data_IF_040364370723
#
_entry.id   IF_040364370723
#
_cell.length_a   1.000
_cell.length_b   1.000
_cell.length_c   1.000
_cell.angle_alpha   90.00
_cell.angle_beta   90.00
_cell.angle_gamma   90.00
#
_symmetry.space_group_name_H-M   'P 1'
#
loop_
_entity.id
_entity.type
_entity.pdbx_description
1 polymer ?
#
# COMPACT_ATOMS: atom_id res chain seq x y z
N UNK A 1 72.39 -13.78 -10.75
CA UNK A 1 70.71 -13.66 -11.09
C UNK A 1 70.16 -13.63 -10.68
N UNK A 2 69.55 -12.87 -9.81
CA UNK A 2 68.30 -12.69 -8.52
C UNK A 2 67.42 -13.26 -9.47
N UNK A 3 66.36 -14.00 -8.62
CA UNK A 3 65.59 -14.91 -9.39
C UNK A 3 63.98 -14.06 -8.79
N UNK A 4 62.70 -13.38 -8.79
CA UNK A 4 62.35 -13.01 -8.22
C UNK A 4 60.77 -14.02 -8.35
N UNK A 5 60.78 -14.37 -6.98
CA UNK A 5 59.49 -14.96 -7.18
C UNK A 5 58.36 -14.11 -6.97
N UNK A 6 57.31 -14.61 -7.76
CA UNK A 6 56.20 -13.91 -7.95
C UNK A 6 55.17 -14.45 -6.93
N UNK A 7 54.59 -14.28 -5.97
CA UNK A 7 53.78 -14.69 -5.06
C UNK A 7 52.72 -13.91 -5.63
N UNK A 8 51.86 -14.94 -6.20
CA UNK A 8 50.30 -15.24 -6.48
C UNK A 8 49.54 -15.41 -5.01
N UNK A 9 49.04 -14.16 -4.91
CA UNK A 9 48.12 -13.91 -3.34
C UNK A 9 46.65 -14.01 -4.49
N UNK A 10 46.13 -15.48 -4.02
CA UNK A 10 44.59 -15.35 -4.20
C UNK A 10 43.86 -14.73 -3.09
N UNK A 11 43.57 -13.76 -3.19
CA UNK A 11 42.54 -12.69 -2.34
C UNK A 11 41.51 -13.84 -2.52
N UNK A 12 40.79 -14.58 -1.45
CA UNK A 12 39.84 -15.24 -1.12
C UNK A 12 38.44 -14.57 -1.12
N UNK A 13 37.96 -13.14 -2.10
CA UNK A 13 37.25 -12.85 -1.90
C UNK A 13 35.82 -13.46 -1.13
N UNK A 14 35.62 -13.42 0.32
CA UNK A 14 34.64 -13.74 1.05
C UNK A 14 33.38 -12.93 0.78
N UNK A 15 32.39 -14.15 -0.76
CA UNK A 15 31.22 -13.24 -0.73
C UNK A 15 30.15 -13.83 0.93
N UNK A 16 29.75 -12.47 1.52
CA UNK A 16 28.60 -12.64 2.63
C UNK A 16 27.45 -12.32 1.79
N UNK A 17 26.91 -14.09 1.82
CA UNK A 17 25.46 -14.09 1.43
C UNK A 17 25.18 -13.71 2.70
N UNK A 18 24.25 -12.50 2.31
CA UNK A 18 23.10 -12.12 2.82
C UNK A 18 22.07 -13.03 2.81
N UNK A 19 21.62 -13.94 4.00
CA UNK A 19 20.18 -14.86 4.29
C UNK A 19 19.18 -14.10 3.56
N UNK A 20 18.55 -13.58 2.26
CA UNK A 20 17.80 -13.15 2.10
C UNK A 20 16.71 -14.58 2.34
N UNK A 21 15.44 -14.21 2.81
CA UNK A 21 14.28 -14.71 3.30
C UNK A 21 13.49 -14.96 1.75
N UNK A 22 13.43 -16.04 0.97
CA UNK A 22 12.55 -16.33 0.09
C UNK A 22 11.26 -16.65 0.22
N UNK A 23 10.90 -16.14 -0.44
CA UNK A 23 9.28 -16.42 -0.48
C UNK A 23 8.88 -18.17 -0.53
N UNK A 24 7.42 -19.03 -0.19
CA UNK A 24 7.66 -20.27 -0.48
C UNK A 24 7.72 -20.79 -2.22
N UNK A 25 7.29 -19.95 -3.11
CA UNK A 25 7.66 -19.90 -4.35
C UNK A 25 9.08 -19.49 -4.73
N UNK A 26 10.15 -19.36 -4.23
CA UNK A 26 11.48 -18.89 -4.46
C UNK A 26 11.86 -17.65 -4.90
N UNK A 27 10.40 -16.61 -4.83
CA UNK A 27 11.05 -15.10 -5.54
C UNK A 27 11.69 -14.72 -4.21
N UNK A 28 12.22 -13.77 -4.20
CA UNK A 28 13.38 -12.52 -3.41
C UNK A 28 12.09 -12.06 -2.34
N UNK A 29 12.03 -12.21 -0.99
CA UNK A 29 10.97 -11.55 -0.33
C UNK A 29 11.24 -10.21 -0.22
N UNK A 30 10.79 -9.10 -0.83
CA UNK A 30 11.05 -8.00 -0.92
C UNK A 30 10.29 -6.97 0.69
N UNK A 31 9.49 -7.89 1.33
CA UNK A 31 9.36 -7.56 2.66
C UNK A 31 10.56 -7.05 3.66
N UNK A 32 11.41 -7.65 3.76
CA UNK A 32 12.76 -7.43 4.32
C UNK A 32 13.58 -5.76 3.64
N UNK A 33 13.28 -5.70 2.74
CA UNK A 33 13.97 -4.32 1.78
C UNK A 33 13.25 -3.17 2.20
N UNK A 34 11.83 -3.53 2.60
CA UNK A 34 10.85 -1.72 1.99
C UNK A 34 11.16 -1.79 3.98
N UNK A 35 11.34 -2.96 4.96
CA UNK A 35 11.46 -2.03 6.55
C UNK A 35 12.14 -1.49 6.74
N UNK A 36 13.65 -1.55 6.40
CA UNK A 36 15.03 -1.43 6.41
C UNK A 36 15.42 0.25 6.27
N UNK A 37 14.10 0.92 5.74
CA UNK A 37 14.22 2.42 5.48
C UNK A 37 13.76 3.47 5.91
N UNK A 38 12.31 2.65 6.61
CA UNK A 38 11.25 3.38 7.26
C UNK A 38 11.80 3.64 8.96
N UNK A 39 12.67 2.67 9.51
CA UNK A 39 13.38 3.75 11.04
C UNK A 39 14.93 4.13 10.75
N UNK A 40 15.40 4.86 9.87
CA UNK A 40 16.29 5.55 10.55
C UNK A 40 16.11 7.11 9.97
N UNK A 41 16.03 7.97 10.91
CA UNK A 41 16.15 9.43 10.25
C UNK A 41 17.83 9.75 10.55
N UNK A 42 18.09 10.10 9.42
CA UNK A 42 18.82 11.01 8.81
C UNK A 42 19.12 10.74 7.04
N UNK A 43 18.77 11.32 6.20
CA UNK A 43 19.39 11.65 4.74
C UNK A 43 18.32 12.15 4.23
N UNK A 44 18.90 13.38 3.58
CA UNK A 44 17.98 14.32 2.51
C UNK A 44 17.62 13.39 1.20
N UNK A 45 16.35 12.58 0.84
CA UNK A 45 15.59 11.70 0.35
C UNK A 45 14.29 12.20 0.65
N UNK A 46 13.88 12.74 -0.09
CA UNK A 46 12.11 13.23 0.06
C UNK A 46 11.46 12.03 0.24
N UNK A 47 11.37 11.50 1.21
CA UNK A 47 10.22 9.92 1.54
C UNK A 47 8.96 10.78 1.09
N UNK A 48 7.57 9.72 0.46
CA UNK A 48 6.39 9.96 0.66
C UNK A 48 6.06 10.03 2.42
N UNK A 49 6.06 11.21 3.42
CA UNK A 49 5.31 10.74 4.71
C UNK A 49 3.86 10.05 4.61
N UNK A 50 3.85 8.85 4.80
CA UNK A 50 2.96 7.85 5.18
C UNK A 50 2.46 8.32 6.39
N UNK A 51 1.45 8.32 6.73
CA UNK A 51 0.89 8.92 8.41
C UNK A 51 -0.34 7.82 8.92
N UNK A 52 -0.18 7.26 10.16
CA UNK A 52 -0.68 6.15 10.51
C UNK A 52 -1.64 6.79 11.56
N UNK A 53 -2.82 7.02 10.86
CA UNK A 53 -4.47 7.65 11.48
C UNK A 53 -4.68 6.65 12.32
N UNK A 54 -5.15 5.34 12.20
CA UNK A 54 -5.88 4.63 12.49
C UNK A 54 -5.26 3.28 12.91
N UNK A 55 -5.16 2.97 14.04
CA UNK A 55 -4.56 1.54 14.46
C UNK A 55 -6.07 0.82 14.66
N UNK A 56 -7.13 1.06 14.96
CA UNK A 56 -8.42 0.10 15.21
C UNK A 56 -8.89 -0.63 13.84
N UNK A 57 -8.39 -1.46 13.83
CA UNK A 57 -8.93 -2.36 12.66
C UNK A 57 -10.19 -3.42 12.88
N UNK A 58 -10.77 -4.37 11.75
CA UNK A 58 -12.15 -5.06 11.88
C UNK A 58 -10.83 -5.88 10.64
N UNK A 59 -11.63 -7.52 10.96
CA UNK A 59 -11.00 -8.31 10.24
C UNK A 59 -12.46 -8.59 9.17
N UNK A 60 -12.23 -8.02 7.96
CA UNK A 60 -13.24 -8.42 6.84
C UNK A 60 -12.93 -10.20 6.68
N UNK A 61 -14.24 -10.91 6.64
CA UNK A 61 -13.95 -12.60 6.26
C UNK A 61 -13.83 -12.45 4.18
N UNK A 62 -13.00 -13.43 3.78
CA UNK A 62 -13.06 -13.60 2.45
C UNK A 62 -14.71 -14.20 2.07
N UNK A 63 -14.70 -13.31 0.93
CA UNK A 63 -16.11 -14.11 0.45
C UNK A 63 -15.92 -14.30 -1.04
N UNK A 64 -17.18 -14.56 -1.81
CA UNK A 64 -17.02 -14.91 -3.23
C UNK A 64 -18.11 -13.50 -3.84
N UNK A 65 -17.42 -12.89 -5.00
CA UNK A 65 -18.53 -11.51 -5.60
C UNK A 65 -19.66 -12.35 -6.44
N UNK A 66 -20.26 -11.50 -6.81
CA UNK A 66 -21.71 -12.02 -7.58
C UNK A 66 -20.98 -12.95 -9.29
N UNK A 67 -19.80 -12.13 -9.96
CA UNK A 67 -18.64 -12.32 -10.89
C UNK A 67 -18.05 -13.82 -10.72
N UNK A 68 -18.15 -14.69 -9.78
CA UNK A 68 -17.51 -15.74 -9.29
C UNK A 68 -16.23 -15.08 -9.14
N UNK A 69 -15.52 -13.93 -8.67
CA UNK A 69 -14.15 -13.86 -8.19
C UNK A 69 -14.08 -13.89 -6.62
N UNK A 70 -13.17 -14.90 -6.27
CA UNK A 70 -12.88 -15.09 -4.44
C UNK A 70 -12.05 -13.45 -3.92
N UNK A 71 -12.41 -13.31 -2.94
CA UNK A 71 -11.78 -12.14 -2.65
C UNK A 71 -11.20 -12.17 -1.14
N UNK A 72 -10.35 -12.36 -1.07
CA UNK A 72 -9.58 -12.67 0.56
C UNK A 72 -10.08 -12.03 1.83
N UNK A 73 -9.81 -12.71 2.98
CA UNK A 73 -10.27 -12.15 4.13
C UNK A 73 -8.98 -10.81 4.36
N UNK A 74 -9.09 -9.70 5.02
CA UNK A 74 -8.59 -8.83 4.79
C UNK A 74 -8.55 -8.13 6.45
N UNK A 75 -7.63 -6.78 6.54
CA UNK A 75 -7.74 -6.25 8.21
C UNK A 75 -8.45 -5.23 6.98
N UNK A 76 -9.02 -4.26 7.61
CA UNK A 76 -9.44 -2.63 7.45
C UNK A 76 -9.88 -2.02 8.95
N UNK A 77 -9.61 -0.50 8.52
CA UNK A 77 -10.04 0.40 9.34
C UNK A 77 -11.67 0.19 9.88
N UNK A 78 -11.51 0.37 11.51
CA UNK A 78 -13.04 0.72 11.61
C UNK A 78 -13.67 1.66 10.75
N UNK A 79 -14.95 1.32 10.28
CA UNK A 79 -15.69 2.12 10.01
C UNK A 79 -16.33 3.17 10.61
N UNK A 80 -16.31 5.07 9.85
CA UNK A 80 -16.23 5.79 10.53
C UNK A 80 -17.47 6.72 9.31
N UNK A 81 -17.43 7.62 9.48
CA UNK A 81 -17.86 9.08 9.11
C UNK A 81 -17.11 9.36 7.20
N UNK A 82 -16.13 9.11 7.75
CA UNK A 82 -15.13 9.75 6.86
C UNK A 82 -14.28 8.68 5.83
N UNK A 83 -13.40 8.77 4.93
CA UNK A 83 -12.25 8.07 4.56
C UNK A 83 -11.01 8.76 5.22
N UNK A 84 -11.20 9.57 5.27
CA UNK A 84 -9.22 10.44 6.08
C UNK A 84 -8.77 9.53 6.66
N UNK A 85 -9.08 8.25 7.73
CA UNK A 85 -8.46 7.57 7.77
C UNK A 85 -7.84 6.27 8.13
N UNK A 86 -8.31 5.99 6.68
CA UNK A 86 -8.86 4.50 6.21
C UNK A 86 -7.33 4.28 5.52
N UNK A 87 -6.71 3.04 5.61
CA UNK A 87 -5.14 2.44 5.24
C UNK A 87 -5.68 2.57 3.74
N UNK A 88 -6.78 2.53 2.90
CA UNK A 88 -6.96 2.68 1.34
C UNK A 88 -6.80 3.96 1.29
N UNK A 89 -6.66 5.40 2.06
CA UNK A 89 -6.70 6.70 2.04
C UNK A 89 -5.20 7.10 1.27
N UNK A 90 -4.97 8.02 0.67
CA UNK A 90 -3.58 8.50 0.14
C UNK A 90 -2.93 9.37 0.94
N UNK A 91 -2.19 9.13 1.28
CA UNK A 91 -1.23 9.36 2.62
C UNK A 91 -1.29 8.48 3.82
N UNK A 92 -2.11 7.40 3.77
CA UNK A 92 -1.78 6.53 4.74
C UNK A 92 -1.01 5.31 4.54
N UNK A 93 -0.60 4.39 5.68
CA UNK A 93 -0.33 2.97 5.16
C UNK A 93 -1.07 2.15 5.90
N UNK A 94 -1.04 0.91 4.87
CA UNK A 94 -1.59 -0.35 5.64
C UNK A 94 -0.69 -1.47 6.73
N UNK A 95 -0.69 -0.99 7.75
CA UNK A 95 0.26 -1.83 8.92
C UNK A 95 -0.03 -3.00 8.80
N UNK A 96 -1.31 -4.06 7.73
CA UNK A 96 -1.09 -5.63 7.38
C UNK A 96 -0.27 -5.71 5.95
N UNK A 97 -0.70 -5.10 5.44
CA UNK A 97 0.03 -5.27 3.74
C UNK A 97 1.38 -4.55 3.64
N UNK A 98 1.48 -3.21 4.42
CA UNK A 98 2.99 -2.12 4.29
C UNK A 98 2.39 -1.15 2.75
N UNK A 99 0.94 -1.55 2.67
CA UNK A 99 0.73 -0.94 1.09
C UNK A 99 0.28 0.69 1.41
N UNK A 100 0.65 1.68 0.52
CA UNK A 100 0.08 2.73 0.72
C UNK A 100 -0.82 2.80 -0.01
N UNK A 101 -2.22 3.60 0.85
CA UNK A 101 -3.09 3.86 0.78
C UNK A 101 -3.47 4.62 -1.08
N UNK A 102 -4.13 4.76 -1.53
CA UNK A 102 -4.42 5.74 -3.16
C UNK A 102 -5.19 6.28 -3.31
N UNK A 103 -7.03 6.60 -2.37
CA UNK A 103 -8.07 6.25 -2.50
C UNK A 103 -7.85 8.30 -2.60
N UNK A 104 -8.68 8.87 -2.98
CA UNK A 104 -8.56 10.64 -2.67
C UNK A 104 -9.29 10.59 -1.42
N UNK A 105 -8.87 11.62 -0.53
CA UNK A 105 -9.39 11.73 1.02
C UNK A 105 -10.65 12.68 0.43
N UNK A 106 -11.45 12.10 1.43
CA UNK A 106 -12.47 12.59 1.71
C UNK A 106 -12.78 14.61 1.90
N UNK A 107 -13.42 15.34 0.91
CA UNK A 107 -13.37 16.66 0.84
C UNK A 107 -12.21 17.30 0.44
N UNK A 108 -11.36 16.99 -0.35
CA UNK A 108 -10.37 17.29 -1.05
C UNK A 108 -10.30 17.66 -2.51
N UNK A 109 -9.69 18.09 -2.78
CA UNK A 109 -9.76 18.64 -4.57
C UNK A 109 -9.70 17.36 -5.45
N UNK A 110 -8.98 16.52 -4.85
CA UNK A 110 -8.42 15.00 -5.65
C UNK A 110 -10.01 14.40 -5.79
N UNK A 111 -10.63 14.18 -4.81
CA UNK A 111 -12.25 14.43 -4.62
C UNK A 111 -12.92 14.06 -5.93
N UNK A 112 -12.81 15.21 -6.39
CA UNK A 112 -13.51 16.04 -7.47
C UNK A 112 -13.28 15.00 -8.90
N UNK A 113 -11.84 14.28 -9.29
CA UNK A 113 -11.07 13.55 -10.09
C UNK A 113 -12.49 12.21 -10.05
N UNK A 114 -12.62 11.97 -9.21
CA UNK A 114 -13.52 10.65 -9.28
C UNK A 114 -14.95 10.98 -10.06
N UNK A 115 -15.36 9.92 -10.91
CA UNK A 115 -16.39 10.25 -11.31
C UNK A 115 -16.82 11.03 -11.73
N UNK A 116 -15.59 12.07 -12.71
CA UNK A 116 -16.24 13.18 -13.01
C UNK A 116 -16.63 13.30 -14.77
N UNK A 117 -17.65 14.22 -14.45
CA UNK A 117 -19.05 13.92 -16.13
C UNK A 117 -19.88 13.23 -15.40
N UNK A 118 -19.92 12.77 -14.43
CA UNK A 118 -21.43 11.87 -13.57
C UNK A 118 -21.97 12.94 -12.92
N UNK A 119 -22.97 13.16 -12.65
CA UNK A 119 -24.33 13.24 -11.60
C UNK A 119 -23.86 12.53 -9.88
N UNK A 120 -23.30 13.12 -9.40
CA UNK A 120 -22.90 12.72 -8.36
C UNK A 120 -24.20 12.75 -7.51
N UNK A 121 -24.70 11.96 -6.97
CA UNK A 121 -25.92 11.92 -5.52
C UNK A 121 -25.55 11.29 -4.52
N UNK A 122 -26.39 11.88 -3.30
CA UNK A 122 -25.98 11.69 -1.84
C UNK A 122 -27.18 10.70 -1.46
N UNK A 123 -26.53 9.34 -1.01
CA UNK A 123 -27.55 8.21 -0.47
C UNK A 123 -27.91 8.78 1.10
N UNK A 124 -28.57 8.41 1.47
CA UNK A 124 -29.29 8.31 2.94
C UNK A 124 -28.77 8.32 4.09
N UNK A 125 -27.77 7.86 3.87
CA UNK A 125 -26.05 7.62 4.48
C UNK A 125 -24.93 8.33 4.42
N UNK A 126 -25.51 9.32 3.82
CA UNK A 126 -24.18 10.81 3.72
C UNK A 126 -23.08 10.13 2.31
N UNK A 127 -23.23 8.97 1.85
CA UNK A 127 -22.31 8.34 1.05
C UNK A 127 -22.27 9.06 -0.24
N UNK A 128 -21.65 9.28 -1.43
CA UNK A 128 -21.88 9.81 -2.21
C UNK A 128 -21.14 9.00 -3.33
N UNK A 129 -22.10 8.71 -4.32
CA UNK A 129 -22.08 8.20 -5.45
C UNK A 129 -22.64 8.63 -6.71
N UNK A 130 -21.93 7.95 -8.18
CA UNK A 130 -22.63 7.85 -9.54
C UNK A 130 -23.72 6.49 -10.00
N UNK A 131 -24.26 6.56 -11.24
CA UNK A 131 -24.91 5.35 -11.38
C UNK A 131 -24.08 5.25 -12.50
N UNK A 132 -23.55 4.03 -12.64
CA UNK A 132 -22.43 3.81 -13.88
C UNK A 132 -23.69 3.24 -15.20
N UNK A 133 -23.17 3.06 -16.77
CA UNK A 133 -23.60 2.59 -17.93
C UNK A 133 -24.24 1.18 -17.31
N UNK A 134 -23.69 0.42 -16.31
CA UNK A 134 -24.23 -0.75 -16.20
C UNK A 134 -25.68 -0.95 -14.84
N UNK A 135 -25.61 0.41 -14.63
CA UNK A 135 -27.02 0.25 -13.40
C UNK A 135 -26.35 0.26 -11.85
N UNK A 136 -25.42 0.17 -11.94
CA UNK A 136 -24.42 -0.13 -10.71
C UNK A 136 -24.22 1.33 -9.85
N UNK A 137 -24.21 1.50 -8.54
CA UNK A 137 -23.65 2.60 -7.39
C UNK A 137 -21.92 2.39 -7.70
N UNK A 138 -21.86 3.32 -7.75
CA UNK A 138 -20.02 3.40 -7.19
C UNK A 138 -19.89 4.82 -6.65
N UNK A 139 -19.57 4.15 -5.90
CA UNK A 139 -19.70 4.98 -4.38
C UNK A 139 -17.55 5.98 -4.89
N UNK A 140 -17.93 7.19 -4.71
CA UNK A 140 -16.85 8.01 -4.63
C UNK A 140 -16.46 8.74 -3.35
N UNK A 141 -15.07 9.36 -2.78
CA UNK A 141 -14.82 10.24 -1.82
C UNK A 141 -15.91 11.87 -1.92
N UNK A 142 -15.77 11.80 -0.70
CA UNK A 142 -17.34 12.64 -0.19
C UNK A 142 -16.28 14.23 -0.87
N UNK A 143 -17.44 15.29 -1.88
CA UNK A 143 -17.18 16.33 -2.08
C UNK A 143 -18.18 17.21 -1.23
N UNK A 144 -17.51 18.54 -1.05
CA UNK A 144 -18.25 19.82 -0.39
C UNK A 144 -19.80 20.26 -1.50
#
# INVERSE_FOLDING_TARGET
>A
MKKSLFIFTVTCLTYFSSLAQNKRDGTPDMRYRANKELFSVQGSYTIPRYTIENTTTTYQNGYIKSNGTYVDGHYKTMPNATNIDNYSTAGNLNLYTHEPGSRARDYSPEAYNYGAGNTIQTGSRGGQYYINDHGNKVYVPKRN
#
